data_IF_449012241456
#
_entry.id   IF_449012241456
#
_cell.length_a   1.000
_cell.length_b   1.000
_cell.length_c   1.000
_cell.angle_alpha   90.00
_cell.angle_beta   90.00
_cell.angle_gamma   90.00
#
_symmetry.space_group_name_H-M   'P 1'
#
loop_
_entity.id
_entity.type
_entity.pdbx_description
1 polymer ?
#
# COMPACT_ATOMS: atom_id res chain seq x y z
N UNK A 1 20.10 74.26 10.62
CA UNK A 1 19.89 73.20 10.75
C UNK A 1 18.47 72.71 10.53
N UNK A 2 17.44 72.35 9.88
CA UNK A 2 16.19 72.22 9.93
C UNK A 2 15.84 71.02 9.53
N UNK A 3 15.57 69.63 10.04
CA UNK A 3 15.37 68.79 9.37
C UNK A 3 13.79 68.17 9.00
N UNK A 4 13.86 68.18 7.57
CA UNK A 4 12.22 68.01 7.18
C UNK A 4 11.77 66.73 7.14
N UNK A 5 10.85 66.54 8.71
CA UNK A 5 10.25 65.51 8.66
C UNK A 5 9.38 64.84 7.42
N UNK A 6 10.12 63.72 7.03
CA UNK A 6 9.09 62.99 5.70
C UNK A 6 7.83 61.92 6.08
N UNK A 7 6.90 62.42 5.90
CA UNK A 7 5.99 62.10 6.39
C UNK A 7 5.88 60.21 5.84
N UNK A 8 5.47 59.39 6.57
CA UNK A 8 5.86 58.01 6.04
C UNK A 8 4.53 58.43 4.95
N UNK A 9 5.10 57.42 4.06
CA UNK A 9 3.85 57.32 2.81
C UNK A 9 2.39 56.41 3.07
N UNK A 10 1.62 56.46 2.23
CA UNK A 10 0.11 56.11 3.07
C UNK A 10 0.20 54.61 2.78
N UNK A 11 -0.21 53.66 3.82
CA UNK A 11 0.21 52.24 3.33
C UNK A 11 -0.73 51.66 2.89
N UNK A 12 -0.51 51.17 1.53
CA UNK A 12 -0.91 50.83 0.49
C UNK A 12 -2.31 50.28 0.64
N UNK A 13 -3.70 50.58 0.56
CA UNK A 13 -4.70 49.98 0.85
C UNK A 13 -4.81 48.91 0.29
N UNK A 14 -4.47 48.41 -1.09
CA UNK A 14 -4.65 46.82 -1.84
C UNK A 14 -3.74 46.04 -1.18
N UNK A 15 -2.72 46.01 0.13
CA UNK A 15 -1.91 45.19 0.80
C UNK A 15 -2.96 44.94 1.87
N UNK A 16 -3.66 46.13 2.11
CA UNK A 16 -4.66 45.82 3.67
C UNK A 16 -5.67 44.87 3.06
N UNK A 17 -6.16 45.24 2.19
CA UNK A 17 -7.87 44.55 1.21
C UNK A 17 -7.47 42.53 0.77
N UNK A 18 -5.90 42.65 0.69
CA UNK A 18 -5.29 41.34 0.10
C UNK A 18 -5.47 40.05 1.49
N UNK A 19 -4.68 40.82 2.53
CA UNK A 19 -4.20 40.31 3.98
C UNK A 19 -5.46 39.96 4.22
N UNK A 20 -6.78 40.87 4.20
CA UNK A 20 -8.16 40.85 5.23
C UNK A 20 -8.82 39.78 4.15
N UNK A 21 -8.33 39.66 2.87
CA UNK A 21 -9.13 38.49 2.13
C UNK A 21 -8.27 37.20 2.50
N UNK A 22 -7.14 37.04 2.64
CA UNK A 22 -6.30 36.03 3.01
C UNK A 22 -6.72 35.46 4.53
N UNK A 23 -6.88 36.22 5.34
CA UNK A 23 -7.85 36.02 6.22
C UNK A 23 -8.97 35.10 6.46
N UNK A 24 -9.32 35.91 5.54
CA UNK A 24 -11.28 35.52 5.86
C UNK A 24 -11.14 34.11 5.06
N UNK A 25 -10.18 34.17 3.73
CA UNK A 25 -9.90 32.67 3.18
C UNK A 25 -9.49 31.55 4.23
N UNK A 26 -8.23 31.88 5.37
CA UNK A 26 -7.92 31.25 5.94
C UNK A 26 -8.86 30.85 7.27
N UNK A 27 -9.56 31.77 7.40
CA UNK A 27 -10.44 31.63 8.54
C UNK A 27 -11.67 30.54 8.09
N UNK A 28 -12.09 30.38 6.80
CA UNK A 28 -12.96 29.96 5.78
C UNK A 28 -12.45 28.61 5.70
N UNK A 29 -11.21 28.52 5.66
CA UNK A 29 -10.72 27.01 5.49
C UNK A 29 -10.66 26.31 6.62
N UNK A 30 -10.56 27.07 7.77
CA UNK A 30 -10.58 26.37 9.48
C UNK A 30 -11.94 26.36 9.58
N UNK A 31 -12.85 26.76 9.24
CA UNK A 31 -14.14 26.44 9.67
C UNK A 31 -14.78 25.43 8.82
N UNK A 32 -14.65 23.95 9.85
CA UNK A 32 -15.10 22.85 9.61
C UNK A 32 -16.30 22.61 8.63
N UNK A 33 -17.68 22.93 8.60
CA UNK A 33 -18.27 22.72 7.91
C UNK A 33 -18.20 23.15 6.58
N UNK A 34 -17.76 24.90 6.28
CA UNK A 34 -17.41 25.25 4.99
C UNK A 34 -16.07 24.30 4.03
N UNK A 35 -15.32 23.95 4.83
CA UNK A 35 -14.38 22.66 4.11
C UNK A 35 -15.07 21.55 3.96
N UNK A 36 -15.83 20.76 4.56
CA UNK A 36 -16.44 19.59 4.41
C UNK A 36 -17.31 19.94 2.88
N UNK A 37 -17.92 21.19 2.76
CA UNK A 37 -18.43 21.39 1.78
C UNK A 37 -17.91 21.24 0.12
N UNK A 38 -16.74 22.31 0.34
CA UNK A 38 -15.64 22.17 -0.43
C UNK A 38 -14.82 20.66 -0.87
N UNK A 39 -14.79 20.17 0.09
CA UNK A 39 -14.36 18.87 0.06
C UNK A 39 -15.43 17.67 -1.21
N UNK A 40 -16.22 18.15 -1.68
CA UNK A 40 -17.49 17.69 -2.33
C UNK A 40 -16.90 17.73 -3.78
N UNK A 41 -16.12 18.58 -3.67
CA UNK A 41 -15.68 19.29 -5.49
C UNK A 41 -14.46 18.26 -5.82
N UNK A 42 -13.73 17.64 -4.73
CA UNK A 42 -12.79 16.36 -5.03
C UNK A 42 -13.03 15.48 -5.82
N UNK A 43 -14.15 14.68 -5.79
CA UNK A 43 -14.75 13.65 -6.58
C UNK A 43 -14.75 14.47 -8.01
N UNK A 44 -15.53 15.47 -8.21
CA UNK A 44 -15.42 15.97 -9.84
C UNK A 44 -14.43 16.25 -10.06
N UNK A 45 -12.72 16.54 -9.49
CA UNK A 45 -11.78 16.90 -9.77
C UNK A 45 -10.46 15.95 -9.76
N UNK A 46 -10.88 14.83 -8.85
CA UNK A 46 -10.12 13.46 -8.56
C UNK A 46 -9.66 12.92 -9.59
N UNK A 47 -10.73 12.63 -10.86
CA UNK A 47 -9.89 11.78 -12.10
C UNK A 47 -9.39 12.43 -13.38
N UNK A 48 -9.18 14.11 -12.91
CA UNK A 48 -8.21 14.98 -13.35
C UNK A 48 -6.75 14.62 -12.41
N UNK A 49 -7.40 15.22 -11.38
CA UNK A 49 -5.74 15.03 -10.54
C UNK A 49 -5.31 13.96 -11.06
N UNK A 50 -5.35 12.71 -11.14
CA UNK A 50 -5.15 11.42 -11.14
C UNK A 50 -4.66 11.14 -12.45
N UNK A 51 -5.44 11.44 -13.73
CA UNK A 51 -4.91 11.41 -14.48
C UNK A 51 -3.87 12.35 -15.37
N UNK A 52 -3.84 13.86 -14.81
CA UNK A 52 -2.63 14.61 -14.88
C UNK A 52 -1.85 14.92 -13.78
N UNK A 53 -1.86 14.51 -12.38
CA UNK A 53 -0.53 14.87 -11.76
C UNK A 53 -0.52 13.53 -11.09
N UNK A 54 -1.19 12.42 -11.18
CA UNK A 54 -0.19 10.75 -10.37
C UNK A 54 0.71 10.71 -11.41
N UNK A 55 2.08 10.09 -10.18
CA UNK A 55 2.92 9.22 -10.70
C UNK A 55 2.78 7.95 -11.31
N UNK A 56 2.90 8.34 -12.60
CA UNK A 56 2.87 6.92 -13.71
C UNK A 56 3.85 6.66 -13.85
N UNK A 57 4.21 4.74 -13.43
CA UNK A 57 5.32 4.52 -14.01
C UNK A 57 5.47 3.82 -15.57
N UNK A 58 6.35 4.27 -16.26
CA UNK A 58 6.25 3.95 -17.73
C UNK A 58 6.56 2.42 -17.98
N UNK A 59 6.82 1.65 -16.91
CA UNK A 59 7.21 0.17 -16.93
C UNK A 59 6.23 -0.71 -15.58
N UNK A 60 5.82 -1.48 -15.72
CA UNK A 60 5.21 -2.35 -14.55
C UNK A 60 6.55 -2.57 -13.87
N UNK A 61 6.29 -2.90 -12.33
CA UNK A 61 7.14 -3.21 -11.63
C UNK A 61 7.66 -4.45 -11.51
N UNK A 62 8.87 -4.70 -11.73
CA UNK A 62 9.92 -5.64 -11.83
C UNK A 62 9.39 -6.82 -11.07
N UNK A 63 9.54 -6.63 -9.55
CA UNK A 63 8.47 -7.77 -9.00
C UNK A 63 7.22 -7.55 -8.44
N UNK A 64 6.22 -7.59 -9.21
CA UNK A 64 5.28 -7.42 -8.80
C UNK A 64 4.22 -7.79 -10.11
N UNK A 65 3.91 -9.01 -9.91
CA UNK A 65 2.53 -9.07 -11.01
C UNK A 65 1.57 -8.84 -10.51
N UNK A 66 0.06 -8.70 -11.72
CA UNK A 66 -1.02 -8.94 -11.50
C UNK A 66 -1.71 -9.75 -12.12
N UNK A 67 -2.47 -10.72 -11.43
CA UNK A 67 -2.83 -11.56 -12.67
C UNK A 67 -4.66 -11.13 -12.28
N UNK A 68 -5.40 -11.23 -13.36
CA UNK A 68 -6.47 -9.95 -13.33
C UNK A 68 -7.44 -11.52 -14.05
N UNK A 69 -8.94 -11.54 -13.48
CA UNK A 69 -9.80 -12.48 -13.47
C UNK A 69 -10.81 -11.60 -14.15
N UNK A 70 -10.91 -11.87 -15.59
CA UNK A 70 -12.01 -11.13 -16.44
C UNK A 70 -13.23 -12.24 -16.69
N UNK A 71 -14.17 -10.93 -17.66
CA UNK A 71 -15.08 -12.17 -18.29
C UNK A 71 -14.78 -13.04 -18.99
N UNK A 72 -13.58 -12.90 -19.91
CA UNK A 72 -13.40 -13.84 -20.88
C UNK A 72 -12.33 -14.70 -20.14
N UNK A 73 -11.79 -15.07 -19.34
CA UNK A 73 -11.44 -16.28 -18.51
C UNK A 73 -12.29 -16.66 -17.92
N UNK A 74 -13.48 -16.45 -17.29
CA UNK A 74 -14.40 -17.32 -17.05
C UNK A 74 -15.68 -17.54 -17.95
N UNK A 75 -15.63 -17.15 -19.46
CA UNK A 75 -16.85 -17.61 -20.25
C UNK A 75 -16.60 -19.35 -20.11
N UNK A 76 -15.73 -20.15 -19.87
CA UNK A 76 -15.69 -21.51 -19.86
C UNK A 76 -16.41 -21.98 -18.80
N UNK A 77 -16.62 -21.51 -17.56
CA UNK A 77 -17.21 -22.09 -16.41
C UNK A 77 -19.02 -21.45 -16.87
N UNK A 78 -19.85 -22.34 -15.46
CA UNK A 78 -21.26 -22.30 -15.68
C UNK A 78 -21.67 -21.06 -14.81
N UNK A 79 -20.37 -20.55 -14.23
CA UNK A 79 -21.38 -19.27 -13.04
C UNK A 79 -19.53 -18.50 -13.04
N UNK A 80 -20.23 -17.22 -12.90
CA UNK A 80 -19.47 -15.96 -12.65
C UNK A 80 -19.50 -15.86 -11.45
N UNK A 81 -20.08 -16.10 -10.35
CA UNK A 81 -20.00 -15.92 -8.99
C UNK A 81 -20.80 -16.53 -7.95
N UNK A 82 -20.33 -17.64 -7.38
CA UNK A 82 -19.18 -17.09 -6.80
C UNK A 82 -18.05 -17.48 -7.36
N UNK A 83 -16.55 -16.78 -7.58
CA UNK A 83 -15.41 -16.98 -8.19
C UNK A 83 -14.81 -18.51 -8.22
N UNK A 84 -15.22 -19.10 -9.22
CA UNK A 84 -14.93 -20.78 -9.41
C UNK A 84 -13.67 -21.15 -8.38
N UNK A 85 -13.80 -22.22 -7.49
CA UNK A 85 -12.64 -22.29 -6.69
C UNK A 85 -11.18 -23.12 -7.40
N UNK A 86 -11.94 -23.89 -8.81
CA UNK A 86 -10.56 -24.63 -9.23
C UNK A 86 -10.07 -23.77 -10.13
N UNK A 87 -10.61 -22.56 -10.52
CA UNK A 87 -10.05 -21.71 -11.39
C UNK A 87 -8.88 -20.31 -10.70
N UNK A 88 -9.57 -20.81 -9.46
CA UNK A 88 -8.02 -20.24 -8.47
C UNK A 88 -7.37 -20.72 -7.94
N UNK A 89 -7.68 -22.15 -7.49
CA UNK A 89 -6.46 -23.50 -7.44
C UNK A 89 -5.71 -23.33 -8.20
N UNK A 90 -5.86 -23.35 -9.98
CA UNK A 90 -5.19 -23.50 -11.01
C UNK A 90 -4.14 -22.32 -10.94
N UNK A 91 -4.75 -21.83 -10.75
CA UNK A 91 -4.04 -19.52 -10.91
C UNK A 91 -3.11 -20.16 -9.67
N UNK A 92 -3.09 -20.30 -8.23
CA UNK A 92 -2.08 -20.65 -7.39
C UNK A 92 -0.66 -21.18 -7.75
N UNK A 93 -1.48 -22.34 -8.15
CA UNK A 93 -0.20 -23.43 -8.68
C UNK A 93 0.45 -22.28 -9.62
N UNK A 94 0.07 -22.30 -10.81
CA UNK A 94 0.61 -21.01 -11.94
C UNK A 94 1.72 -20.47 -11.23
N UNK A 95 1.43 -19.50 -10.46
CA UNK A 95 1.93 -18.71 -10.48
C UNK A 95 2.91 -19.22 -9.05
N UNK A 96 2.81 -20.17 -8.52
CA UNK A 96 3.49 -20.47 -7.13
C UNK A 96 4.67 -21.44 -7.63
N UNK A 97 4.88 -22.14 -9.21
CA UNK A 97 5.68 -22.54 -9.97
C UNK A 97 6.81 -21.71 -10.18
N UNK A 98 6.40 -19.96 -10.36
CA UNK A 98 7.61 -19.00 -10.14
C UNK A 98 7.84 -17.96 -8.80
N UNK A 99 7.58 -19.59 -8.06
CA UNK A 99 8.50 -18.94 -6.59
C UNK A 99 8.50 -17.57 -6.02
N UNK A 100 7.19 -16.93 -6.25
CA UNK A 100 6.99 -15.72 -5.47
C UNK A 100 6.99 -15.91 -4.01
N UNK A 101 7.39 -14.33 -3.63
CA UNK A 101 7.56 -13.90 -2.25
C UNK A 101 6.03 -13.92 -1.36
N UNK A 102 4.98 -13.92 -1.94
CA UNK A 102 4.13 -13.85 -1.76
C UNK A 102 3.20 -14.20 -2.47
N UNK A 103 2.20 -14.30 -1.99
CA UNK A 103 0.61 -14.36 -3.35
C UNK A 103 -0.38 -13.81 -2.55
N UNK A 104 -0.99 -12.74 -3.15
CA UNK A 104 -2.51 -11.93 -2.57
C UNK A 104 -3.03 -12.72 -3.03
N UNK A 105 -4.55 -12.97 -2.55
CA UNK A 105 -6.00 -13.05 -3.16
C UNK A 105 -6.77 -12.58 -2.68
N UNK A 106 -7.17 -10.96 -3.63
CA UNK A 106 -8.24 -10.09 -3.39
C UNK A 106 -9.55 -10.45 -3.68
N UNK A 107 -9.51 -11.86 -3.14
CA UNK A 107 -10.84 -12.19 -3.14
C UNK A 107 -11.46 -12.74 -2.18
N UNK A 108 -12.74 -12.41 -1.28
CA UNK A 108 -13.62 -12.77 -0.16
C UNK A 108 -14.55 -14.03 -0.69
N UNK A 109 -14.44 -14.70 0.67
CA UNK A 109 -15.22 -16.36 0.39
C UNK A 109 -15.93 -16.69 1.18
N UNK A 110 -17.64 -15.82 0.90
CA UNK A 110 -18.52 -15.88 1.69
C UNK A 110 -19.38 -16.70 1.31
N UNK A 111 -19.72 -17.54 0.00
CA UNK A 111 -20.49 -18.80 -0.06
C UNK A 111 -19.47 -19.58 -0.79
N UNK A 112 -20.39 -20.90 -0.69
CA UNK A 112 -19.61 -21.71 -0.99
C UNK A 112 -19.61 -22.49 -2.49
N UNK A 113 -19.06 -23.12 -3.09
CA UNK A 113 -19.25 -24.02 -4.20
C UNK A 113 -19.33 -24.86 -4.69
N UNK A 114 -19.01 -25.75 -5.55
CA UNK A 114 -18.30 -27.56 -5.25
C UNK A 114 -17.54 -28.33 -4.30
N UNK A 115 -17.71 -28.70 -3.28
CA UNK A 115 -17.02 -29.10 -2.23
C UNK A 115 -15.41 -29.66 -2.77
N UNK A 116 -15.06 -30.18 -3.76
CA UNK A 116 -13.83 -30.60 -4.32
C UNK A 116 -13.37 -29.57 -4.91
N UNK A 117 -14.23 -28.62 -5.28
CA UNK A 117 -13.31 -27.49 -5.62
C UNK A 117 -12.94 -26.55 -4.40
N UNK A 118 -13.45 -26.48 -3.59
CA UNK A 118 -13.46 -26.10 -2.50
C UNK A 118 -12.24 -26.23 -1.37
N UNK A 119 -12.27 -27.07 -1.78
CA UNK A 119 -11.12 -27.79 -0.71
C UNK A 119 -9.81 -28.41 -2.19
N UNK A 120 -9.95 -28.03 -3.13
CA UNK A 120 -8.99 -27.90 -3.75
C UNK A 120 -8.00 -26.83 -4.09
N UNK A 121 -9.19 -26.02 -3.91
CA UNK A 121 -8.12 -24.53 -3.18
C UNK A 121 -8.06 -24.45 -2.02
N UNK A 122 -8.31 -24.99 -0.88
CA UNK A 122 -7.44 -24.68 0.42
C UNK A 122 -6.12 -25.68 0.40
N UNK A 123 -6.25 -26.70 -0.64
CA UNK A 123 -5.08 -27.71 -0.77
C UNK A 123 -3.74 -26.52 -1.42
N UNK A 124 -4.52 -25.70 -2.55
CA UNK A 124 -3.00 -25.29 -3.26
C UNK A 124 -2.66 -23.87 -2.71
N UNK A 125 -3.91 -23.54 -1.51
CA UNK A 125 -3.02 -22.33 -0.36
C UNK A 125 -2.29 -22.87 0.67
N UNK A 126 -2.45 -23.59 0.57
CA UNK A 126 -1.40 -24.98 1.78
C UNK A 126 -0.13 -24.99 1.45
N UNK A 127 -0.19 -25.63 0.30
CA UNK A 127 1.07 -26.06 -0.52
C UNK A 127 2.14 -25.01 -0.71
N UNK A 128 1.80 -23.90 -1.10
CA UNK A 128 2.49 -22.46 -0.91
C UNK A 128 2.89 -21.98 0.59
N UNK A 129 2.40 -22.13 1.50
CA UNK A 129 2.59 -21.21 2.65
C UNK A 129 2.76 -19.81 2.85
N UNK A 130 2.88 -19.32 1.70
CA UNK A 130 2.98 -17.75 1.82
C UNK A 130 2.04 -17.09 1.12
N UNK A 131 0.53 -17.74 0.87
CA UNK A 131 -0.64 -16.66 0.57
C UNK A 131 -1.22 -16.51 1.32
N UNK A 132 -1.81 -14.97 1.06
CA UNK A 132 -2.59 -14.74 1.91
C UNK A 132 -4.12 -13.81 1.17
N UNK A 133 -4.85 -14.47 1.97
CA UNK A 133 -6.65 -14.34 1.48
C UNK A 133 -7.01 -13.12 2.57
N UNK A 134 -8.15 -12.48 1.30
CA UNK A 134 -9.09 -11.97 1.75
C UNK A 134 -9.89 -12.13 2.32
N UNK A 135 -10.49 -11.28 3.42
CA UNK A 135 -11.62 -11.36 4.46
C UNK A 135 -12.99 -10.32 4.17
N UNK A 136 -13.83 -9.96 3.98
CA UNK A 136 -14.81 -8.95 4.56
C UNK A 136 -14.32 -9.19 6.84
N UNK A 137 -14.86 -7.61 7.02
CA UNK A 137 -14.89 -7.61 8.38
C UNK A 137 -15.95 -7.21 8.68
N UNK A 138 -16.14 -6.90 9.98
CA UNK A 138 -17.91 -7.05 10.66
C UNK A 138 -18.22 -5.20 10.19
N UNK A 139 -17.05 -4.54 9.82
CA UNK A 139 -17.76 -3.13 9.04
C UNK A 139 -18.82 -3.11 7.41
N UNK A 140 -18.39 -4.53 6.84
CA UNK A 140 -19.34 -4.79 5.69
C UNK A 140 -20.52 -5.14 6.26
N UNK A 141 -21.59 -4.51 6.11
CA UNK A 141 -23.10 -4.73 6.51
C UNK A 141 -24.19 -5.29 6.00
N UNK A 142 -23.05 -5.67 4.45
CA UNK A 142 -24.05 -5.88 3.36
C UNK A 142 -23.96 -7.69 3.09
N UNK A 143 -23.23 -8.02 4.04
CA UNK A 143 -23.12 -9.52 4.40
C UNK A 143 -24.02 -10.16 5.60
N UNK A 144 -24.77 -11.50 5.16
CA UNK A 144 -25.32 -12.40 6.57
C UNK A 144 -24.31 -12.50 7.64
N UNK A 145 -24.60 -13.27 8.86
CA UNK A 145 -24.29 -13.69 9.86
C UNK A 145 -23.68 -15.18 8.92
N UNK A 146 -24.62 -15.99 8.58
CA UNK A 146 -24.10 -17.14 7.74
C UNK A 146 -22.84 -17.06 6.61
N UNK A 147 -22.41 -16.09 6.15
CA UNK A 147 -21.70 -16.19 4.81
C UNK A 147 -20.19 -15.55 5.95
N UNK A 148 -20.57 -15.14 6.75
CA UNK A 148 -19.44 -14.31 7.58
C UNK A 148 -18.78 -15.75 8.26
N UNK A 149 -19.97 -16.64 8.54
CA UNK A 149 -19.63 -17.87 9.58
C UNK A 149 -18.95 -18.91 8.48
N UNK A 150 -19.69 -19.05 7.06
CA UNK A 150 -18.59 -19.94 6.22
C UNK A 150 -17.56 -19.51 5.85
N UNK A 151 -17.20 -17.92 5.44
CA UNK A 151 -15.96 -17.46 5.49
C UNK A 151 -15.11 -17.61 6.27
N UNK A 152 -15.51 -17.73 7.73
CA UNK A 152 -14.58 -18.16 8.97
C UNK A 152 -13.81 -19.41 9.11
N UNK A 153 -14.94 -19.65 8.74
CA UNK A 153 -14.05 -21.38 8.44
C UNK A 153 -13.73 -22.12 7.27
N UNK A 154 -14.16 -21.25 6.09
CA UNK A 154 -13.43 -21.84 4.75
C UNK A 154 -11.88 -20.80 5.04
N UNK A 155 -11.31 -19.81 5.64
CA UNK A 155 -10.35 -19.31 5.91
C UNK A 155 -9.13 -19.92 6.63
N UNK A 156 -10.09 -20.66 7.72
CA UNK A 156 -9.53 -21.29 9.19
C UNK A 156 -8.94 -22.43 8.39
N UNK A 157 -9.56 -23.35 7.65
CA UNK A 157 -9.09 -24.47 6.74
C UNK A 157 -8.03 -24.18 6.09
N UNK A 158 -7.91 -23.07 5.23
CA UNK A 158 -6.91 -23.04 4.41
C UNK A 158 -5.65 -22.41 5.05
N UNK A 159 -5.46 -22.54 6.48
CA UNK A 159 -4.57 -22.14 7.29
C UNK A 159 -3.43 -20.79 6.95
N UNK A 160 -3.94 -19.96 5.91
CA UNK A 160 -3.43 -18.72 5.09
C UNK A 160 -3.46 -16.96 6.16
N UNK A 161 -2.49 -16.54 5.81
CA UNK A 161 -2.54 -15.14 6.58
C UNK A 161 -4.23 -14.23 6.13
N UNK A 162 -4.76 -13.98 7.06
CA UNK A 162 -5.82 -13.21 6.69
C UNK A 162 -5.72 -11.72 6.74
N UNK A 163 -6.28 -11.06 5.83
CA UNK A 163 -6.93 -9.44 5.71
C UNK A 163 -7.70 -9.17 4.88
N UNK A 164 -8.15 -8.06 5.65
CA UNK A 164 -9.58 -7.45 5.47
C UNK A 164 -9.51 -6.50 4.37
N UNK A 165 -10.83 -6.04 3.45
CA UNK A 165 -10.67 -5.58 1.96
C UNK A 165 -11.18 -4.62 2.18
N UNK A 166 -11.32 -4.26 3.38
CA UNK A 166 -12.71 -2.56 3.46
C UNK A 166 -11.80 -1.37 3.35
N UNK A 167 -11.78 -0.74 2.76
CA UNK A 167 -11.47 0.44 2.18
C UNK A 167 -11.75 1.71 3.24
N UNK A 168 -10.73 2.40 3.98
CA UNK A 168 -10.74 3.57 4.81
C UNK A 168 -11.08 4.88 3.72
N UNK A 169 -12.43 5.16 3.66
CA UNK A 169 -12.96 6.67 2.75
C UNK A 169 -12.83 7.66 3.77
N UNK A 170 -12.37 9.10 3.59
CA UNK A 170 -12.79 9.67 4.06
C UNK A 170 -14.29 10.27 3.90
N UNK A 171 -14.91 11.52 4.92
CA UNK A 171 -15.81 12.21 4.40
C UNK A 171 -16.60 12.54 3.17
N UNK A 172 -15.42 12.32 2.09
CA UNK A 172 -15.43 12.75 0.78
C UNK A 172 -15.67 11.81 0.08
N UNK A 173 -15.67 10.42 0.84
CA UNK A 173 -15.89 8.78 -0.40
C UNK A 173 -14.48 8.54 -0.61
N UNK A 174 -13.59 9.35 -0.88
CA UNK A 174 -12.41 9.43 -1.47
C UNK A 174 -11.44 8.90 -0.48
N UNK A 175 -10.86 7.62 -0.78
CA UNK A 175 -9.52 6.79 -0.25
C UNK A 175 -8.10 7.26 -0.84
N UNK A 176 -7.57 8.23 0.88
CA UNK A 176 -5.94 8.92 0.90
C UNK A 176 -5.21 8.21 1.55
N UNK A 177 -5.98 6.75 2.69
CA UNK A 177 -5.15 6.39 3.42
C UNK A 177 -5.48 4.84 3.47
N UNK A 178 -3.90 3.86 3.68
CA UNK A 178 -4.57 2.77 3.93
C UNK A 178 -5.25 3.08 5.04
N UNK A 179 -6.07 1.45 5.30
CA UNK A 179 -6.96 1.23 6.38
C UNK A 179 -6.30 1.13 7.47
N UNK A 180 -6.62 1.40 8.81
CA UNK A 180 -5.23 1.18 10.30
C UNK A 180 -6.10 -0.23 10.45
N UNK A 181 -5.47 -0.56 11.01
CA UNK A 181 -5.84 -1.86 11.93
C UNK A 181 -7.39 -1.60 12.84
N UNK A 182 -8.23 -2.73 12.51
CA UNK A 182 -9.36 -2.54 13.02
C UNK A 182 -9.53 -3.56 14.36
N UNK A 183 -9.44 -2.82 15.68
CA UNK A 183 -9.75 -3.60 16.99
C UNK A 183 -10.91 -3.96 17.06
N UNK A 184 -10.92 -5.05 17.88
CA UNK A 184 -12.15 -5.99 17.85
C UNK A 184 -12.41 -6.61 16.91
N UNK A 185 -11.83 -6.92 15.56
CA UNK A 185 -12.29 -7.59 14.39
C UNK A 185 -11.41 -8.67 14.48
N UNK A 186 -11.98 -9.86 14.06
CA UNK A 186 -11.60 -11.15 13.31
C UNK A 186 -10.22 -11.29 12.64
N UNK A 187 -10.28 -10.32 11.90
CA UNK A 187 -9.24 -9.79 10.71
C UNK A 187 -8.94 -8.23 11.46
N UNK A 188 -8.24 -8.11 12.15
CA UNK A 188 -7.95 -6.73 12.52
C UNK A 188 -6.73 -5.68 11.51
N UNK A 189 -5.66 -6.30 11.09
CA UNK A 189 -5.05 -6.07 10.02
C UNK A 189 -5.84 -5.99 8.41
N UNK A 190 -5.24 -4.96 7.50
CA UNK A 190 -5.61 -4.77 5.66
C UNK A 190 -5.28 -5.73 5.21
N UNK A 191 -5.27 -6.60 4.06
CA UNK A 191 -5.33 -7.48 3.30
C UNK A 191 -3.75 -7.22 2.82
N UNK A 192 -3.48 -5.51 2.33
CA UNK A 192 -1.94 -5.06 1.54
C UNK A 192 -0.98 -5.71 2.71
N UNK A 193 -1.54 -4.85 4.13
CA UNK A 193 -0.44 -5.36 5.33
C UNK A 193 -0.09 -6.50 5.36
N UNK A 194 -1.05 -7.39 5.49
CA UNK A 194 -0.81 -8.60 5.43
C UNK A 194 -0.04 -9.63 4.23
N UNK A 195 0.01 -8.96 3.14
CA UNK A 195 0.75 -9.14 1.86
C UNK A 195 2.48 -8.49 2.11
N UNK A 196 2.39 -7.84 2.19
CA UNK A 196 3.26 -6.51 2.46
C UNK A 196 4.39 -7.35 3.84
N UNK A 197 3.53 -7.86 4.62
CA UNK A 197 4.20 -8.68 5.93
C UNK A 197 4.49 -9.83 5.50
N UNK A 198 4.09 -10.44 4.55
CA UNK A 198 4.17 -12.18 4.20
C UNK A 198 5.73 -11.94 3.48
N UNK A 199 6.06 -10.34 2.46
CA UNK A 199 7.27 -10.70 1.72
C UNK A 199 8.46 -9.97 2.76
N UNK A 200 7.98 -8.72 3.79
CA UNK A 200 8.98 -8.13 3.98
C UNK A 200 9.59 -8.68 5.85
N UNK A 201 7.92 -9.50 6.44
CA UNK A 201 8.76 -9.62 7.87
C UNK A 201 7.75 -9.42 8.23
N UNK A 202 7.10 -9.60 9.83
CA UNK A 202 6.30 -9.71 10.55
C UNK A 202 6.04 -7.69 11.29
N UNK A 203 7.08 -7.63 10.92
CA UNK A 203 7.30 -6.10 11.62
C UNK A 203 6.81 -5.42 10.95
N UNK A 204 6.40 -5.42 9.85
CA UNK A 204 5.73 -3.56 8.98
C UNK A 204 4.83 -3.41 9.88
N UNK A 205 4.68 -1.79 9.45
CA UNK A 205 3.82 -1.53 10.30
C UNK A 205 3.28 0.08 9.19
N UNK A 206 2.01 -0.39 8.99
CA UNK A 206 1.44 1.30 8.31
C UNK A 206 2.26 2.50 9.36
N UNK A 207 3.08 3.04 8.54
CA UNK A 207 3.27 4.66 9.19
C UNK A 207 2.24 5.64 8.61
N UNK A 208 1.60 6.16 9.73
CA UNK A 208 0.79 7.05 9.67
C UNK A 208 -0.48 7.03 11.00
N UNK A 209 -0.54 8.42 11.40
CA UNK A 209 -1.81 8.10 12.40
C UNK A 209 -3.07 8.11 12.06
N UNK A 210 -4.05 7.94 13.23
CA UNK A 210 -5.67 8.05 12.71
C UNK A 210 -5.91 9.38 12.09
N UNK A 211 -5.30 9.77 12.64
CA UNK A 211 -5.60 11.45 12.34
C UNK A 211 -4.42 11.83 10.75
N UNK A 212 -4.95 12.58 10.12
CA UNK A 212 -4.76 13.29 8.54
C UNK A 212 -2.91 13.60 8.81
N UNK A 213 -2.29 12.22 8.49
CA UNK A 213 -0.78 12.62 7.52
C UNK A 213 -0.45 11.22 7.12
N UNK A 214 -0.10 11.80 5.75
CA UNK A 214 0.51 10.10 5.06
C UNK A 214 0.42 9.19 5.58
N UNK A 215 -0.23 8.13 5.36
CA UNK A 215 -0.20 6.66 5.34
C UNK A 215 0.74 6.28 3.96
N UNK A 216 1.39 6.50 3.81
CA UNK A 216 2.77 5.39 2.63
C UNK A 216 3.23 4.50 3.96
N UNK A 217 2.94 3.47 2.86
CA UNK A 217 4.00 2.49 3.40
C UNK A 217 5.07 2.59 3.35
N UNK A 218 6.08 2.97 4.58
CA UNK A 218 7.57 3.12 4.22
C UNK A 218 8.38 1.64 4.66
N UNK A 219 8.45 1.20 3.24
CA UNK A 219 9.55 -0.21 3.76
C UNK A 219 10.64 0.25 4.53
N UNK A 220 10.93 -0.03 5.70
CA UNK A 220 11.92 0.14 6.55
C UNK A 220 12.88 -1.07 6.23
N UNK A 221 13.44 -1.27 5.40
CA UNK A 221 14.22 -2.11 5.11
C UNK A 221 14.91 -2.01 3.55
N UNK A 222 16.02 -1.07 3.66
CA UNK A 222 16.58 -0.62 2.78
C UNK A 222 17.87 -1.90 2.37
N UNK A 223 17.50 -2.30 1.22
CA UNK A 223 18.15 -3.39 0.37
C UNK A 223 19.58 -2.63 0.27
N UNK A 224 20.12 -2.18 0.85
CA UNK A 224 21.32 -1.63 0.17
C UNK A 224 22.47 -2.08 1.59
N UNK A 225 23.70 -3.11 1.29
CA UNK A 225 24.80 -3.64 2.01
C UNK A 225 24.86 -2.74 3.34
N UNK A 226 24.74 -2.72 4.18
CA UNK A 226 25.39 -2.95 5.55
C UNK A 226 25.35 -3.82 6.76
N UNK A 227 26.75 -4.24 6.45
CA UNK A 227 27.85 -5.17 7.44
C UNK A 227 27.18 -4.59 8.74
N UNK A 228 26.53 -5.45 9.63
CA UNK A 228 25.87 -5.57 10.89
C UNK A 228 26.72 -5.09 12.13
N UNK A 229 28.10 -5.09 11.94
CA UNK A 229 29.37 -5.08 12.75
C UNK A 229 29.25 -3.17 13.39
N UNK A 230 28.76 -2.31 12.78
CA UNK A 230 28.75 -1.53 13.09
C UNK A 230 27.38 -0.86 14.19
N UNK A 231 26.71 -1.54 14.52
CA UNK A 231 26.02 -1.17 15.58
C UNK A 231 25.93 -1.13 16.77
N UNK A 232 27.19 -1.96 17.24
CA UNK A 232 27.67 -1.54 18.68
C UNK A 232 28.49 -0.70 19.25
N UNK A 233 28.52 0.54 19.38
CA UNK A 233 29.20 1.41 20.47
C UNK A 233 30.46 1.25 21.41
N UNK A 234 31.39 0.49 20.85
CA UNK A 234 31.93 -0.30 21.32
C UNK A 234 33.62 -0.80 21.16
N UNK A 235 33.91 -0.21 19.59
CA UNK A 235 35.35 -0.14 18.81
C UNK A 235 35.42 0.72 18.39
N UNK A 236 37.10 1.01 17.96
CA UNK A 236 37.55 2.46 17.10
C UNK A 236 37.90 1.37 15.62
N UNK A 237 37.16 2.17 14.66
CA UNK A 237 37.27 2.29 13.34
C UNK A 237 38.70 1.30 12.89
N UNK A 238 39.58 1.45 13.41
CA UNK A 238 40.86 0.56 12.78
C UNK A 238 41.07 -0.62 12.80
N UNK A 239 40.21 -1.18 13.86
CA UNK A 239 40.33 -2.82 14.20
C UNK A 239 39.21 -3.43 13.26
N UNK A 240 38.38 -3.34 12.58
CA UNK A 240 37.20 -4.02 12.30
C UNK A 240 38.03 -4.14 10.58
N UNK A 241 38.94 -3.85 9.75
CA UNK A 241 39.93 -3.90 8.25
C UNK A 241 40.03 -5.70 8.54
N UNK A 242 40.26 -6.68 9.30
CA UNK A 242 40.88 -7.39 9.55
C UNK A 242 40.71 -9.07 9.69
N UNK A 243 38.92 -9.15 10.45
CA UNK A 243 38.00 -10.10 10.38
C UNK A 243 37.09 -10.20 9.53
N UNK A 244 36.91 -10.99 8.29
CA UNK A 244 35.94 -11.29 7.71
C UNK A 244 35.40 -10.31 6.38
N UNK A 245 36.09 -11.15 5.30
CA UNK A 245 34.94 -11.20 4.14
C UNK A 245 34.77 -10.03 3.30
N UNK A 246 34.67 -8.78 3.76
CA UNK A 246 34.93 -7.58 2.57
C UNK A 246 35.41 -7.20 1.95
N UNK A 247 35.48 -7.89 0.80
CA UNK A 247 36.13 -7.47 -0.61
C UNK A 247 35.92 -6.05 -0.75
N UNK A 248 36.83 -5.26 -1.50
CA UNK A 248 36.58 -3.99 -1.98
C UNK A 248 36.77 -3.94 -2.99
N UNK A 249 36.03 -2.77 -3.70
CA UNK A 249 35.43 -2.63 -5.23
C UNK A 249 36.85 -2.04 -5.95
N UNK A 250 37.89 -2.59 -6.31
CA UNK A 250 39.04 -1.91 -7.16
C UNK A 250 38.25 -1.41 -8.31
N UNK A 251 38.34 0.20 -8.02
CA UNK A 251 38.18 1.01 -9.38
C UNK A 251 39.10 0.62 -10.06
N UNK A 252 38.83 -0.26 -11.52
CA UNK A 252 39.65 0.11 -12.90
C UNK A 252 38.78 0.86 -13.37
N UNK A 253 39.72 2.31 -13.87
CA UNK A 253 39.58 2.92 -14.65
C UNK A 253 40.60 3.73 -15.13
N UNK A 254 41.40 3.54 -16.11
CA UNK A 254 41.61 4.40 -17.34
C UNK A 254 43.39 3.49 -17.88
N UNK A 255 43.67 2.89 -19.14
CA UNK A 255 44.56 3.83 -19.76
C UNK A 255 44.33 3.21 -21.06
N UNK A 256 43.99 4.06 -22.11
CA UNK A 256 44.23 3.37 -23.21
C UNK A 256 45.94 3.68 -23.97
N UNK A 257 45.59 2.99 -25.50
CA UNK A 257 46.50 3.26 -26.46
C UNK A 257 46.16 2.38 -27.64
N UNK A 258 46.81 2.97 -29.18
CA UNK A 258 46.11 2.75 -30.14
C UNK A 258 46.57 1.64 -30.54
N UNK A 259 46.61 1.03 -32.10
CA UNK A 259 47.28 0.74 -33.22
C UNK A 259 47.76 -0.52 -33.21
N UNK A 260 48.70 -1.53 -33.80
CA UNK A 260 48.08 -1.43 -35.71
C UNK A 260 47.91 -3.04 -35.95
N UNK A 261 47.47 -2.75 -37.59
CA UNK A 261 47.46 -4.38 -38.28
C UNK A 261 47.06 -5.50 -38.45
#
# INVERSE_FOLDING_TARGET
MTQAARAAPPAPKLSLVVCIFCILATAALLYAPLRAEFLKIEPWTADWRTAVLSDKTTRPHTKVAIVVINKDTLAGYAYHSPTPRNLLAAVIRAVDSAEPAAIGVDIYFVRPTEPDNDHALVRAVQAHGKVVLAAVNESATQFSESERQFQSRFLSEAGARVGFLNLRRDQDEVVRYTSPPVTGSKYPDSFALQVARTTLGPNVRTKGPATFEQNRLAFAGGLHDRCLCCRSRARPAAQCRRSEGCSSPRSAKGQGRPHRQ
#
